data_IF_040753477606
#
_entry.id   IF_040753477606
#
_cell.length_a   1.000
_cell.length_b   1.000
_cell.length_c   1.000
_cell.angle_alpha   90.00
_cell.angle_beta   90.00
_cell.angle_gamma   90.00
#
_symmetry.space_group_name_H-M   'P 1'
#
loop_
_entity.id
_entity.type
_entity.pdbx_description
1 polymer ?
#
# COMPACT_ATOMS: atom_id res chain seq x y z
N UNK A 1 -26.71 3.88 -47.01
CA UNK A 1 -25.97 4.73 -46.70
C UNK A 1 -25.95 4.82 -45.21
N UNK A 2 -26.00 4.00 -43.82
CA UNK A 2 -26.29 4.37 -43.10
C UNK A 2 -25.21 3.32 -41.85
N UNK A 3 -25.89 2.18 -42.23
CA UNK A 3 -24.83 0.70 -41.60
C UNK A 3 -23.74 0.75 -41.48
N UNK A 4 -22.51 1.80 -42.39
CA UNK A 4 -21.52 1.83 -42.58
C UNK A 4 -20.85 2.82 -41.35
N UNK A 5 -21.77 3.84 -41.37
CA UNK A 5 -21.76 4.42 -40.45
C UNK A 5 -21.75 4.29 -38.58
N UNK A 6 -22.84 3.30 -38.91
CA UNK A 6 -23.05 2.76 -37.93
C UNK A 6 -22.03 1.91 -37.14
N UNK A 7 -21.55 1.08 -38.33
CA UNK A 7 -20.22 0.02 -37.91
C UNK A 7 -19.32 0.97 -37.26
N UNK A 8 -18.69 1.76 -37.91
CA UNK A 8 -17.55 2.52 -37.62
C UNK A 8 -18.07 3.12 -36.35
N UNK A 9 -19.32 3.43 -36.06
CA UNK A 9 -19.55 4.31 -34.59
C UNK A 9 -19.09 3.35 -33.46
N UNK A 10 -19.49 1.94 -33.66
CA UNK A 10 -19.83 0.72 -33.06
C UNK A 10 -18.57 0.59 -32.61
N UNK A 11 -17.52 0.28 -33.81
CA UNK A 11 -16.14 -0.37 -34.03
C UNK A 11 -15.67 1.24 -32.86
N UNK A 12 -15.33 2.37 -33.10
CA UNK A 12 -14.75 3.37 -32.40
C UNK A 12 -15.02 3.42 -30.70
N UNK A 13 -16.55 3.32 -30.55
CA UNK A 13 -16.99 3.04 -28.87
C UNK A 13 -16.44 1.71 -28.23
N UNK A 14 -16.18 0.57 -28.95
CA UNK A 14 -16.08 -0.65 -28.59
C UNK A 14 -14.23 -0.26 -28.12
N UNK A 15 -12.98 0.23 -29.21
CA UNK A 15 -11.88 0.49 -28.81
C UNK A 15 -11.70 1.74 -27.54
N UNK A 16 -13.14 2.10 -27.72
CA UNK A 16 -12.82 3.91 -26.60
C UNK A 16 -13.35 3.08 -25.03
N UNK A 17 -14.14 1.93 -25.31
CA UNK A 17 -14.72 1.33 -23.90
C UNK A 17 -13.66 -0.02 -24.00
N UNK A 18 -12.39 -0.52 -24.33
CA UNK A 18 -11.45 -1.26 -24.45
C UNK A 18 -10.59 -0.51 -24.16
N UNK A 19 -9.87 0.97 -24.25
CA UNK A 19 -9.25 1.59 -23.76
C UNK A 19 -9.50 2.28 -22.25
N UNK A 20 -10.30 2.47 -22.22
CA UNK A 20 -11.13 3.21 -20.88
C UNK A 20 -10.85 2.04 -19.62
N UNK A 21 -11.20 0.72 -20.30
CA UNK A 21 -11.20 -0.69 -18.96
C UNK A 21 -9.93 -0.80 -19.00
N UNK A 22 -8.74 -0.83 -20.08
CA UNK A 22 -7.30 -0.90 -19.80
C UNK A 22 -6.81 0.29 -18.59
N UNK A 23 -7.25 1.39 -18.81
CA UNK A 23 -6.66 2.49 -17.92
C UNK A 23 -7.20 2.58 -16.70
N UNK A 24 -8.84 1.87 -16.21
CA UNK A 24 -9.22 1.34 -15.04
C UNK A 24 -8.92 0.03 -14.62
N UNK A 25 -7.96 -0.73 -15.25
CA UNK A 25 -7.42 -1.74 -14.83
C UNK A 25 -6.41 -1.33 -14.00
N UNK A 26 -5.23 -0.50 -15.20
CA UNK A 26 -3.84 -0.05 -14.37
C UNK A 26 -4.20 0.35 -13.82
N UNK A 27 -5.24 1.37 -12.75
CA UNK A 27 -5.28 2.30 -11.66
C UNK A 27 -5.42 1.20 -10.71
N UNK A 28 -6.46 -0.16 -11.15
CA UNK A 28 -6.72 -1.09 -9.82
C UNK A 28 -5.62 -1.56 -9.46
N UNK A 29 -4.84 -2.17 -10.21
CA UNK A 29 -3.76 -2.70 -10.35
C UNK A 29 -2.51 -1.52 -9.53
N UNK A 30 -2.40 -0.40 -9.58
CA UNK A 30 -1.47 0.60 -9.33
C UNK A 30 -1.98 0.20 -7.90
N UNK A 31 -2.98 0.97 -7.63
CA UNK A 31 -3.93 1.27 -6.35
C UNK A 31 -3.61 -0.37 -5.45
N UNK A 32 -3.73 -1.51 -6.04
CA UNK A 32 -3.60 -2.94 -5.47
C UNK A 32 -2.07 -3.04 -5.12
N UNK A 33 -0.85 -2.30 -5.89
CA UNK A 33 0.51 -2.37 -5.49
C UNK A 33 1.00 -1.32 -4.27
N UNK A 34 -0.04 -0.10 -4.26
CA UNK A 34 0.09 0.45 -3.44
C UNK A 34 -0.33 -0.26 -2.06
N UNK A 35 -1.54 -0.69 -2.02
CA UNK A 35 -2.19 -1.51 -1.03
C UNK A 35 -1.35 -2.66 -0.14
N UNK A 36 -0.49 -3.36 -1.09
CA UNK A 36 0.47 -4.40 -0.94
C UNK A 36 1.54 -3.63 -0.44
N UNK A 37 2.33 -2.88 -0.53
CA UNK A 37 3.48 -2.36 -0.34
C UNK A 37 3.25 -1.44 1.41
N UNK A 38 1.94 -0.90 0.96
CA UNK A 38 1.58 -0.57 2.52
C UNK A 38 1.67 -1.82 3.63
N UNK A 39 0.91 -2.60 3.70
CA UNK A 39 0.37 -3.99 4.05
C UNK A 39 2.42 -4.22 4.46
N UNK A 40 2.77 -4.30 3.36
CA UNK A 40 4.51 -4.74 3.47
C UNK A 40 5.09 -4.00 4.47
N UNK A 41 5.08 -2.61 4.55
CA UNK A 41 5.85 -1.88 5.16
C UNK A 41 5.03 -2.12 6.76
N UNK A 42 3.64 -1.83 6.85
CA UNK A 42 3.42 -2.36 8.22
C UNK A 42 3.87 -3.57 9.15
N UNK A 43 3.63 -4.44 8.15
CA UNK A 43 4.48 -5.80 8.70
C UNK A 43 5.73 -5.47 9.13
N UNK A 44 7.08 -4.85 8.49
CA UNK A 44 7.95 -4.32 8.84
C UNK A 44 8.27 -3.82 9.65
N UNK A 45 7.47 -2.52 10.34
CA UNK A 45 6.86 -1.59 11.30
C UNK A 45 6.80 -2.31 12.44
N UNK A 46 5.82 -3.94 12.83
CA UNK A 46 5.54 -4.18 13.65
C UNK A 46 6.77 -5.74 13.61
N UNK A 47 7.20 -5.80 13.35
CA UNK A 47 8.39 -6.85 13.11
C UNK A 47 9.38 -5.70 14.02
N UNK A 48 9.68 -4.72 13.37
CA UNK A 48 10.54 -3.55 14.04
C UNK A 48 10.55 -3.52 15.32
N UNK A 49 9.46 -3.00 15.57
CA UNK A 49 8.55 -3.01 16.72
C UNK A 49 8.73 -4.03 18.15
N UNK A 50 8.58 -5.26 17.40
CA UNK A 50 9.14 -6.64 18.22
C UNK A 50 10.38 -6.78 18.27
N UNK A 51 11.30 -6.06 17.47
CA UNK A 51 12.92 -6.25 17.62
C UNK A 51 13.42 -5.34 18.20
N UNK A 52 12.75 -4.31 18.95
CA UNK A 52 13.58 -3.07 19.92
C UNK A 52 13.59 -3.76 20.77
N UNK A 53 15.04 -3.92 21.62
CA UNK A 53 14.95 -4.90 22.91
C UNK A 53 14.09 -4.04 23.80
N UNK A 54 13.54 -4.39 24.74
CA UNK A 54 13.27 -3.86 25.94
C UNK A 54 14.39 -3.07 27.03
N UNK A 55 14.52 -1.87 26.86
CA UNK A 55 15.71 -1.19 27.56
C UNK A 55 16.10 -2.03 28.87
N UNK A 56 17.12 -2.26 29.21
CA UNK A 56 17.14 -2.92 30.33
C UNK A 56 17.27 -2.55 31.40
N UNK A 57 17.01 -2.28 32.43
CA UNK A 57 16.50 -2.00 33.36
C UNK A 57 18.08 -1.79 33.75
N UNK A 58 18.20 -0.71 34.85
CA UNK A 58 19.46 -0.46 35.25
C UNK A 58 19.75 -1.02 36.24
N UNK A 59 20.17 -2.25 36.58
CA UNK A 59 20.36 -3.40 37.67
C UNK A 59 21.27 -2.97 38.89
N UNK A 60 22.24 -2.00 38.88
CA UNK A 60 22.98 -1.41 39.61
C UNK A 60 23.22 0.10 39.91
N UNK A 61 23.32 0.62 40.60
CA UNK A 61 23.91 2.09 41.15
C UNK A 61 22.36 2.43 41.70
N UNK A 62 22.64 3.45 42.70
CA UNK A 62 21.09 4.30 43.02
C UNK A 62 20.66 5.09 42.12
N UNK A 63 21.95 5.94 41.73
CA UNK A 63 20.96 6.23 40.04
C UNK A 63 20.07 6.09 39.64
N UNK A 64 20.67 4.74 38.86
CA UNK A 64 19.74 3.67 37.79
C UNK A 64 18.50 3.33 37.87
N UNK A 65 18.27 2.80 39.31
CA UNK A 65 17.76 2.06 39.81
C UNK A 65 16.39 3.19 40.24
N UNK A 66 16.84 4.31 40.46
CA UNK A 66 15.34 5.45 40.59
C UNK A 66 14.57 6.29 39.32
N UNK A 67 15.75 6.38 38.36
CA UNK A 67 15.27 6.76 37.23
C UNK A 67 15.32 6.01 36.15
N UNK A 68 13.93 5.42 36.30
CA UNK A 68 13.42 4.18 35.76
C UNK A 68 12.53 4.77 34.36
N UNK A 69 13.20 5.78 33.67
CA UNK A 69 12.90 6.17 32.47
C UNK A 69 11.61 5.59 31.55
N UNK A 70 11.45 4.93 31.67
CA UNK A 70 10.92 3.46 30.64
C UNK A 70 9.71 2.29 31.83
N UNK A 71 9.68 2.84 33.15
CA UNK A 71 8.30 2.36 34.17
C UNK A 71 7.60 2.65 34.02
#
# INVERSE_FOLDING_TARGET
MDVALTNSIVSTATSLASAKTSDALNMVVLKKALDIQATSASTMLNAMQQSMPQPALATSGTLGTQVNTFA
#
